data_IF_530257981940
#
_entry.id   IF_530257981940
#
_cell.length_a   1.000
_cell.length_b   1.000
_cell.length_c   1.000
_cell.angle_alpha   90.00
_cell.angle_beta   90.00
_cell.angle_gamma   90.00
#
_symmetry.space_group_name_H-M   'P 1'
#
loop_
_entity.id
_entity.type
_entity.pdbx_description
1 polymer ?
#
# COMPACT_ATOMS: atom_id res chain seq x y z
N UNK A 1 25.15 6.58 14.45
CA UNK A 1 24.22 7.06 12.95
C UNK A 1 22.80 6.65 13.80
N UNK A 2 22.10 7.49 13.91
CA UNK A 2 20.63 6.80 14.85
C UNK A 2 19.53 6.09 13.18
N UNK A 3 19.10 5.45 14.14
CA UNK A 3 18.30 4.34 13.50
C UNK A 3 17.22 5.34 12.77
N UNK A 4 16.81 5.41 11.33
CA UNK A 4 15.50 5.78 10.82
C UNK A 4 14.48 4.59 11.17
N UNK A 5 13.53 4.78 11.31
CA UNK A 5 12.33 3.98 11.51
C UNK A 5 11.53 4.80 10.17
N UNK A 6 10.76 3.73 10.06
CA UNK A 6 9.22 4.88 8.72
C UNK A 6 7.96 3.64 9.44
N UNK A 7 6.86 4.67 8.83
CA UNK A 7 5.64 4.34 9.70
C UNK A 7 4.82 4.13 7.80
N UNK A 8 3.99 2.73 7.74
CA UNK A 8 3.33 2.76 6.65
C UNK A 8 1.84 2.30 6.86
N UNK A 9 1.21 2.50 5.85
CA UNK A 9 -0.18 1.86 5.59
C UNK A 9 0.09 1.26 4.05
N UNK A 10 -0.79 -0.08 4.30
CA UNK A 10 -1.07 -1.22 3.08
C UNK A 10 -2.06 -1.63 3.67
N UNK A 11 -2.97 -1.92 1.74
CA UNK A 11 -4.23 -1.51 1.28
C UNK A 11 -3.69 -2.83 0.87
N UNK A 12 -4.67 -4.07 1.04
CA UNK A 12 -5.34 -4.76 0.31
C UNK A 12 -6.57 -4.69 0.00
N UNK A 13 -6.99 -4.46 -2.06
CA UNK A 13 -8.01 -4.22 -2.70
C UNK A 13 -8.26 -5.06 -4.07
N UNK A 14 -9.53 -5.19 -3.62
CA UNK A 14 -9.79 -6.13 -5.27
C UNK A 14 -9.57 -7.31 -5.32
N UNK A 15 -9.51 -8.46 -4.11
CA UNK A 15 -8.79 -9.41 -4.18
C UNK A 15 -10.12 -10.44 -5.32
N UNK A 16 -9.02 -11.38 -6.17
CA UNK A 16 -9.76 -12.26 -6.63
C UNK A 16 -10.72 -11.35 -8.13
N UNK A 17 -10.08 -10.07 -8.84
CA UNK A 17 -10.73 -9.24 -9.73
C UNK A 17 -9.83 -9.66 -10.61
N UNK A 18 -10.70 -9.70 -11.72
CA UNK A 18 -10.09 -10.60 -12.85
C UNK A 18 -9.35 -9.23 -13.67
N UNK A 19 -9.78 -8.36 -14.30
CA UNK A 19 -8.58 -7.34 -14.72
C UNK A 19 -8.93 -6.18 -14.35
N UNK A 20 -7.91 -4.96 -14.42
CA UNK A 20 -8.56 -3.42 -13.63
C UNK A 20 -8.71 -3.00 -15.35
N UNK A 21 -9.93 -1.81 -15.65
CA UNK A 21 -10.01 -1.23 -16.43
C UNK A 21 -9.20 0.10 -16.92
N UNK A 22 -9.20 0.67 -17.97
CA UNK A 22 -8.28 1.76 -18.30
C UNK A 22 -8.68 2.96 -17.21
N UNK A 23 -10.23 3.04 -17.02
CA UNK A 23 -10.79 4.36 -16.01
C UNK A 23 -10.27 3.90 -14.77
N UNK A 24 -10.36 2.80 -14.75
CA UNK A 24 -9.94 2.28 -13.15
C UNK A 24 -8.44 2.77 -12.65
N UNK A 25 -8.05 2.08 -13.68
CA UNK A 25 -6.35 2.80 -13.60
C UNK A 25 -5.82 4.29 -13.97
N UNK A 26 -6.58 5.24 -14.51
CA UNK A 26 -6.52 6.64 -14.35
C UNK A 26 -7.38 6.77 -12.78
N UNK A 27 -8.65 6.38 -12.38
CA UNK A 27 -8.60 6.89 -10.87
C UNK A 27 -7.66 6.56 -9.86
N UNK A 28 -7.35 5.57 -10.44
CA UNK A 28 -5.85 5.41 -9.07
C UNK A 28 -5.28 5.92 -9.09
N UNK A 29 -4.57 6.21 -10.38
CA UNK A 29 -3.38 7.18 -10.53
C UNK A 29 -3.83 8.73 -10.00
N UNK A 30 -4.65 8.97 -10.48
CA UNK A 30 -5.47 10.54 -10.01
C UNK A 30 -5.84 10.36 -8.39
N UNK A 31 -5.89 9.81 -8.07
CA UNK A 31 -6.27 9.42 -6.25
C UNK A 31 -4.98 9.32 -5.92
N UNK A 32 -4.06 9.17 -6.36
CA UNK A 32 -2.15 8.54 -5.66
C UNK A 32 -2.08 9.68 -5.65
N UNK A 33 -1.87 10.66 -6.55
CA UNK A 33 -1.58 12.26 -6.61
C UNK A 33 -2.30 13.06 -6.03
N UNK A 34 -3.38 12.79 -6.02
CA UNK A 34 -4.28 13.86 -4.95
C UNK A 34 -3.88 13.45 -3.29
N UNK A 35 -3.80 12.02 -2.75
CA UNK A 35 -3.34 11.99 -1.63
C UNK A 35 -1.70 12.48 -1.25
N UNK A 36 -0.60 12.24 -2.65
CA UNK A 36 0.41 12.85 -2.03
C UNK A 36 0.33 14.61 -1.65
N UNK A 37 -0.45 15.59 -2.52
CA UNK A 37 -0.39 16.45 -2.51
C UNK A 37 -1.17 17.23 -1.37
N UNK A 38 -2.74 16.55 -1.31
CA UNK A 38 -3.13 17.27 0.09
C UNK A 38 -3.39 16.50 1.19
N UNK A 39 -3.03 15.46 1.52
CA UNK A 39 -2.56 15.06 2.82
C UNK A 39 -1.44 14.68 2.94
N UNK A 40 -0.73 14.96 2.21
CA UNK A 40 0.83 14.75 2.90
C UNK A 40 1.43 15.88 2.02
N UNK A 41 0.75 16.89 1.85
CA UNK A 41 1.14 18.56 1.46
C UNK A 41 2.42 18.75 0.37
N UNK A 42 2.55 17.28 -0.39
CA UNK A 42 3.77 17.58 -1.42
C UNK A 42 3.71 18.32 -2.64
N UNK A 43 4.28 19.26 -2.80
CA UNK A 43 4.07 19.95 -4.23
C UNK A 43 5.20 19.74 -5.55
N UNK A 44 5.85 18.67 -5.09
CA UNK A 44 7.42 18.45 -5.78
C UNK A 44 7.34 17.11 -6.38
N UNK A 45 6.00 16.01 -6.40
CA UNK A 45 5.62 15.00 -6.52
C UNK A 45 6.74 14.37 -8.10
N UNK A 46 7.69 13.16 -7.69
CA UNK A 46 8.19 12.28 -8.69
C UNK A 46 7.72 11.30 -9.17
N UNK A 47 7.73 10.41 -10.08
CA UNK A 47 6.91 9.41 -10.22
C UNK A 47 7.62 8.29 -11.05
N UNK A 48 7.34 6.57 -10.72
CA UNK A 48 7.56 5.80 -11.57
C UNK A 48 6.08 4.97 -12.16
N UNK A 49 6.57 4.26 -12.91
CA UNK A 49 5.66 3.66 -14.32
C UNK A 49 5.98 2.43 -14.41
N UNK A 50 5.27 1.48 -13.69
CA UNK A 50 5.24 0.22 -13.80
C UNK A 50 4.35 -0.52 -14.95
N UNK A 51 4.79 -0.79 -16.46
CA UNK A 51 3.89 -1.21 -17.88
C UNK A 51 4.86 -1.60 -18.23
N UNK A 52 4.44 -2.30 -19.11
CA UNK A 52 5.07 -2.95 -20.64
C UNK A 52 4.67 -1.62 -21.82
N UNK A 53 6.29 -1.24 -22.25
CA UNK A 53 6.07 -0.19 -22.66
C UNK A 53 6.66 1.33 -22.08
N UNK A 54 6.06 1.25 -20.99
CA UNK A 54 6.52 2.75 -20.12
C UNK A 54 7.72 3.52 -20.20
N UNK A 55 9.00 2.44 -19.99
CA UNK A 55 10.52 2.74 -20.41
C UNK A 55 10.48 3.40 -19.64
N UNK A 56 11.92 3.09 -18.45
CA UNK A 56 12.62 4.10 -17.53
C UNK A 56 13.28 4.93 -18.29
N UNK A 57 13.69 6.43 -17.51
CA UNK A 57 14.61 7.35 -17.89
C UNK A 57 15.92 6.73 -17.53
N UNK A 58 17.18 6.76 -18.03
CA UNK A 58 18.42 6.78 -18.25
C UNK A 58 18.87 8.25 -16.61
N UNK A 59 19.08 7.61 -15.43
CA UNK A 59 19.51 8.34 -14.61
C UNK A 59 18.87 8.75 -13.06
N UNK A 60 17.77 8.51 -13.66
CA UNK A 60 16.78 8.73 -12.54
C UNK A 60 15.16 7.99 -12.09
N UNK A 61 14.77 7.15 -11.74
CA UNK A 61 14.13 5.92 -11.44
C UNK A 61 12.77 7.16 -11.33
N UNK A 62 12.38 8.33 -11.18
CA UNK A 62 11.83 8.84 -10.76
C UNK A 62 11.43 10.11 -11.95
N UNK A 63 10.36 10.36 -12.69
CA UNK A 63 10.14 11.42 -13.35
C UNK A 63 9.09 12.78 -12.42
N UNK A 64 9.45 13.71 -13.47
CA UNK A 64 8.81 14.72 -12.64
C UNK A 64 6.60 14.50 -13.67
N UNK A 65 6.41 15.07 -12.44
CA UNK A 65 4.68 14.92 -13.05
C UNK A 65 4.30 15.32 -14.43
N UNK A 66 4.89 16.48 -14.75
CA UNK A 66 4.65 16.77 -16.05
C UNK A 66 5.50 16.35 -17.21
N UNK A 67 6.34 14.87 -17.00
CA UNK A 67 6.92 14.61 -17.66
C UNK A 67 6.07 12.96 -17.87
N UNK A 68 5.45 12.69 -16.59
CA UNK A 68 4.64 11.38 -16.31
C UNK A 68 3.31 11.74 -17.01
N UNK A 69 2.72 12.45 -17.08
CA UNK A 69 1.31 13.18 -17.58
C UNK A 69 1.82 12.94 -19.37
N UNK A 70 2.86 13.79 -19.65
CA UNK A 70 2.91 13.35 -21.09
C UNK A 70 3.59 12.23 -21.81
N UNK A 71 3.82 11.34 -20.48
CA UNK A 71 3.76 9.69 -21.14
C UNK A 71 2.23 8.94 -20.76
N UNK A 72 1.48 9.35 -20.33
CA UNK A 72 0.17 9.11 -20.13
C UNK A 72 -0.27 9.28 -21.50
N UNK A 73 -0.47 10.44 -21.34
CA UNK A 73 -0.94 11.22 -23.00
C UNK A 73 -0.70 10.77 -24.25
N UNK A 74 0.51 10.20 -24.26
CA UNK A 74 0.86 9.68 -25.49
C UNK A 74 0.53 8.36 -25.86
N UNK A 75 0.62 7.19 -24.29
CA UNK A 75 0.14 5.84 -24.00
C UNK A 75 -0.85 5.04 -23.49
N UNK A 76 -1.58 6.39 -23.41
CA UNK A 76 -2.39 5.83 -22.30
C UNK A 76 -2.32 5.37 -20.96
N UNK A 77 -3.57 4.52 -20.65
CA UNK A 77 -3.03 3.73 -19.46
C UNK A 77 -3.19 2.09 -19.83
N UNK A 78 -3.41 1.64 -20.86
CA UNK A 78 -3.15 0.49 -21.43
C UNK A 78 -1.72 0.05 -20.93
N UNK A 79 -1.98 -1.56 -20.16
CA UNK A 79 -0.82 -2.52 -19.83
C UNK A 79 0.19 -1.45 -18.55
N UNK A 80 -0.12 -0.38 -18.16
CA UNK A 80 -0.50 0.24 -16.51
C UNK A 80 -0.46 -1.11 -15.33
N UNK A 81 0.78 -1.52 -15.43
CA UNK A 81 0.52 -1.97 -13.72
C UNK A 81 1.04 -1.27 -12.49
N UNK A 82 1.36 -0.51 -12.60
CA UNK A 82 1.59 0.48 -11.43
C UNK A 82 2.14 1.88 -11.33
N UNK A 83 2.30 1.95 -10.50
CA UNK A 83 2.83 3.79 -10.14
C UNK A 83 3.55 3.75 -8.70
N UNK A 84 4.75 4.44 -8.77
CA UNK A 84 5.26 4.98 -7.30
C UNK A 84 5.15 6.57 -7.58
N UNK A 85 4.80 6.98 -6.28
CA UNK A 85 4.55 8.35 -6.21
C UNK A 85 5.69 9.16 -4.84
N UNK A 86 6.65 9.57 -5.11
CA UNK A 86 7.29 10.39 -3.91
C UNK A 86 8.43 11.44 -4.09
N UNK A 87 8.46 12.17 -3.41
CA UNK A 87 10.03 13.13 -3.69
C UNK A 87 11.11 11.75 -3.90
N UNK A 88 12.10 12.81 -4.42
CA UNK A 88 13.05 12.40 -4.48
C UNK A 88 14.21 11.84 -3.40
N UNK A 89 13.58 12.13 -2.33
CA UNK A 89 14.63 11.51 -1.19
C UNK A 89 14.04 10.39 -0.18
N UNK A 90 15.02 9.45 -0.51
CA UNK A 90 14.92 7.93 0.28
C UNK A 90 14.13 7.81 1.49
N UNK A 91 13.94 9.24 2.06
CA UNK A 91 13.45 9.02 3.50
C UNK A 91 11.87 10.11 3.53
N UNK A 92 11.83 10.35 2.22
CA UNK A 92 10.49 11.45 2.41
C UNK A 92 9.07 10.11 2.55
N UNK A 93 7.88 11.26 2.11
CA UNK A 93 6.86 10.55 2.15
C UNK A 93 6.96 9.71 0.34
N UNK A 94 6.38 8.43 0.75
CA UNK A 94 6.33 7.46 -0.63
C UNK A 94 4.86 7.12 -0.87
N UNK A 95 4.15 7.05 -1.89
CA UNK A 95 3.32 6.37 -2.46
C UNK A 95 3.46 5.60 -3.43
N UNK A 96 2.71 4.62 -3.59
CA UNK A 96 2.30 3.72 -4.34
C UNK A 96 1.16 2.64 -4.77
N UNK A 97 0.57 2.23 -5.67
CA UNK A 97 0.42 1.26 -6.52
C UNK A 97 0.44 -0.20 -6.56
N UNK A 98 0.53 -1.21 -6.84
CA UNK A 98 0.44 -2.20 -7.92
C UNK A 98 -0.64 -3.09 -7.80
N UNK A 99 -0.63 -3.51 -9.64
CA UNK A 99 -1.57 -4.58 -10.33
C UNK A 99 -1.00 -5.47 -10.10
N UNK A 100 -0.86 -7.20 -9.20
CA UNK A 100 -0.27 -8.29 -9.31
C UNK A 100 -1.41 -8.86 -9.92
N UNK A 101 -0.36 -9.68 -10.98
CA UNK A 101 -1.56 -10.49 -11.59
C UNK A 101 -0.35 -11.82 -11.75
N UNK A 102 -0.67 -12.73 -10.44
CA UNK A 102 -0.07 -14.10 -10.73
C UNK A 102 -0.80 -14.70 -11.86
N UNK A 103 0.23 -15.83 -12.44
CA UNK A 103 -0.03 -16.37 -13.94
C UNK A 103 -1.05 -17.32 -13.54
N UNK A 104 -1.90 -17.80 -12.23
CA UNK A 104 -2.69 -18.78 -12.21
C UNK A 104 -4.03 -18.51 -11.63
N UNK A 105 -4.22 -17.89 -10.60
CA UNK A 105 -5.20 -17.78 -9.48
C UNK A 105 -6.19 -16.39 -9.24
N UNK A 106 -5.10 -15.45 -8.82
CA UNK A 106 -5.59 -14.39 -8.27
C UNK A 106 -4.80 -12.67 -8.82
N UNK A 107 -5.78 -11.96 -9.12
CA UNK A 107 -5.58 -10.84 -9.33
C UNK A 107 -5.77 -9.83 -7.92
N UNK A 108 -4.55 -8.56 -8.02
CA UNK A 108 -4.64 -8.27 -6.13
C UNK A 108 -4.34 -6.41 -7.04
N UNK A 109 -4.91 -5.63 -5.87
CA UNK A 109 -4.57 -3.71 -6.07
C UNK A 109 -3.34 -3.76 -4.46
N UNK A 110 -2.10 -3.96 -4.64
CA UNK A 110 -1.77 -3.54 -3.67
C UNK A 110 -1.51 -2.33 -3.50
N UNK A 111 -1.84 -1.46 -2.01
CA UNK A 111 -1.72 -0.06 -1.92
C UNK A 111 -0.54 -0.07 -1.14
N UNK A 112 0.26 1.16 -0.65
CA UNK A 112 1.25 1.17 0.22
C UNK A 112 1.40 2.82 0.06
N UNK A 113 1.33 3.32 1.20
CA UNK A 113 2.00 4.83 1.80
C UNK A 113 2.72 4.60 2.89
N UNK A 114 4.04 5.35 2.49
CA UNK A 114 5.08 5.65 3.41
C UNK A 114 5.13 6.72 3.91
N UNK A 115 5.04 7.12 5.53
CA UNK A 115 5.04 8.09 6.38
C UNK A 115 6.94 8.68 6.19
N UNK A 116 6.91 10.13 6.40
CA UNK A 116 8.62 10.34 6.02
C UNK A 116 9.31 9.75 7.39
N UNK A 117 10.63 9.45 7.26
CA UNK A 117 11.28 8.98 8.36
C UNK A 117 11.22 9.36 9.64
N UNK A 118 11.20 8.68 10.44
CA UNK A 118 11.08 9.05 11.92
C UNK A 118 9.63 10.01 12.54
N UNK A 119 8.51 10.36 11.33
CA UNK A 119 7.15 10.54 11.87
C UNK A 119 6.30 10.09 12.72
N UNK A 120 5.95 10.10 13.67
CA UNK A 120 4.73 9.25 14.44
C UNK A 120 3.53 8.87 12.75
N UNK A 121 3.31 7.42 13.55
CA UNK A 121 1.92 7.07 12.46
C UNK A 121 0.77 8.05 12.89
N UNK A 122 0.22 8.62 11.62
CA UNK A 122 -1.11 9.26 11.66
C UNK A 122 -2.20 9.17 11.58
N UNK A 123 -3.20 8.53 12.32
CA UNK A 123 -4.19 7.67 12.32
C UNK A 123 -5.36 8.56 11.84
N UNK A 124 -5.00 9.73 11.52
CA UNK A 124 -6.22 10.65 10.61
C UNK A 124 -5.59 10.73 9.03
N UNK A 125 -4.52 10.83 8.87
CA UNK A 125 -4.04 10.91 7.78
C UNK A 125 -4.48 9.51 7.32
N UNK A 126 -4.32 8.50 7.69
CA UNK A 126 -4.29 6.99 7.48
C UNK A 126 -5.81 6.60 7.26
N UNK A 127 -6.81 7.43 8.23
CA UNK A 127 -8.16 7.31 7.70
C UNK A 127 -8.64 7.99 6.51
N UNK A 128 -8.01 9.10 6.25
CA UNK A 128 -8.40 10.19 5.24
C UNK A 128 -8.12 9.89 3.60
N UNK A 129 -6.89 8.66 4.12
CA UNK A 129 -5.96 7.49 2.69
C UNK A 129 -7.07 6.66 2.27
N UNK A 130 -7.68 5.63 3.66
CA UNK A 130 -9.03 5.15 3.84
C UNK A 130 -9.59 5.28 2.73
N UNK A 131 -10.65 6.63 3.16
CA UNK A 131 -11.91 7.34 2.50
C UNK A 131 -11.91 7.28 1.20
N UNK A 132 -10.34 7.90 0.55
CA UNK A 132 -10.24 8.50 -0.48
C UNK A 132 -9.99 6.83 -1.66
N UNK A 133 -10.30 6.20 -1.19
CA UNK A 133 -9.69 4.82 -1.76
C UNK A 133 -11.21 4.09 -1.73
N UNK A 134 -12.25 4.06 -1.08
CA UNK A 134 -13.19 3.59 -1.05
C UNK A 134 -14.00 3.75 -1.93
N UNK A 135 -14.21 4.56 -2.51
CA UNK A 135 -15.42 5.14 -3.97
C UNK A 135 -14.83 4.14 -5.10
N UNK A 136 -13.22 4.42 -5.11
CA UNK A 136 -12.68 3.08 -6.40
C UNK A 136 -12.78 1.58 -6.23
N UNK A 137 -12.17 1.71 -4.86
CA UNK A 137 -11.71 -0.12 -4.71
C UNK A 137 -12.59 -0.68 -3.42
N UNK A 138 -12.24 -1.86 -3.90
CA UNK A 138 -13.38 -2.64 -2.24
C UNK A 138 -11.83 -3.01 -1.85
N UNK A 139 -11.73 -2.65 -0.35
CA UNK A 139 -11.03 -2.59 0.49
C UNK A 139 -10.97 -4.05 1.04
N UNK A 140 -10.28 -5.01 0.93
CA UNK A 140 -10.37 -6.43 1.68
C UNK A 140 -9.60 -6.08 2.98
N UNK A 141 -8.57 -5.25 3.05
CA UNK A 141 -7.85 -5.65 4.34
C UNK A 141 -7.30 -4.55 4.44
N UNK A 142 -6.68 -3.41 5.41
CA UNK A 142 -5.66 -2.55 5.27
C UNK A 142 -4.92 -2.75 7.01
N UNK A 143 -3.65 -2.33 6.67
CA UNK A 143 -3.05 -2.24 7.73
C UNK A 143 -2.21 -1.29 8.09
N UNK A 144 -1.49 -0.78 9.30
CA UNK A 144 -0.70 0.15 9.83
C UNK A 144 0.31 -0.37 10.61
N UNK A 145 1.42 -0.05 10.23
CA UNK A 145 2.69 -0.93 11.07
C UNK A 145 3.66 0.08 10.91
N UNK A 146 4.78 0.00 12.33
CA UNK A 146 6.27 0.30 11.94
C UNK A 146 7.36 -0.52 10.93
N UNK A 147 8.05 0.33 10.43
CA UNK A 147 8.86 -0.83 9.74
C UNK A 147 10.27 -0.28 9.95
N UNK A 148 10.78 -1.46 11.37
CA UNK A 148 12.29 -1.57 11.20
C UNK A 148 13.10 -1.13 9.88
N UNK A 149 14.43 -0.89 9.95
CA UNK A 149 15.35 -0.55 8.18
C UNK A 149 15.30 -1.92 8.50
N UNK A 150 15.16 -2.72 8.56
CA UNK A 150 15.79 -4.30 8.47
C UNK A 150 14.64 -4.85 7.69
N UNK A 151 13.63 -4.06 7.68
CA UNK A 151 12.72 -4.35 6.38
C UNK A 151 12.36 -3.66 4.85
N UNK A 152 13.27 -3.85 4.07
CA UNK A 152 13.34 -3.60 2.83
C UNK A 152 11.71 -3.90 1.77
N UNK A 153 11.18 -3.35 1.62
CA UNK A 153 9.88 -3.59 0.76
C UNK A 153 9.22 -4.82 0.39
N UNK A 154 8.88 -5.39 1.26
CA UNK A 154 8.11 -6.55 0.94
C UNK A 154 8.56 -7.34 2.54
N UNK A 155 8.79 -7.00 3.62
CA UNK A 155 9.63 -7.67 4.72
C UNK A 155 11.21 -8.48 3.83
N UNK A 156 11.52 -8.30 2.74
CA UNK A 156 12.97 -8.98 1.98
C UNK A 156 13.99 -8.49 3.07
N UNK A 157 14.99 -9.52 3.29
CA UNK A 157 15.68 -9.53 3.92
C UNK A 157 17.12 -9.12 3.09
N UNK A 158 17.39 -7.96 2.71
CA UNK A 158 18.40 -7.88 1.82
C UNK A 158 19.67 -8.27 2.84
N UNK A 159 20.34 -9.75 2.59
CA UNK A 159 21.62 -9.99 3.08
C UNK A 159 22.86 -9.28 2.38
N UNK A 160 23.62 -8.53 2.81
CA UNK A 160 24.95 -7.85 2.31
C UNK A 160 26.00 -8.78 2.35
N UNK A 161 26.39 -9.53 0.82
CA UNK A 161 27.43 -10.60 0.95
C UNK A 161 28.26 -9.78 0.19
N UNK A 162 29.48 -10.21 0.56
CA UNK A 162 30.70 -9.51 -0.11
C UNK A 162 30.62 -9.08 -1.95
N UNK A 163 29.95 -9.90 -2.28
CA UNK A 163 30.00 -10.14 -3.57
C UNK A 163 28.64 -9.62 -4.41
N UNK A 164 27.22 -9.91 -3.60
CA UNK A 164 26.00 -8.89 -4.07
C UNK A 164 25.43 -8.73 -2.89
N UNK A 165 24.70 -8.18 -3.04
CA UNK A 165 23.16 -8.37 -2.45
C UNK A 165 21.60 -9.14 -3.07
N UNK A 166 21.30 -10.05 -2.22
CA UNK A 166 20.09 -11.03 -2.91
C UNK A 166 19.25 -10.60 -1.73
N UNK A 167 18.19 -10.13 -2.35
CA UNK A 167 16.61 -9.91 -1.55
C UNK A 167 16.29 -11.68 -1.28
N UNK A 168 15.34 -11.94 -0.21
CA UNK A 168 14.76 -12.78 0.35
C UNK A 168 13.56 -12.83 0.82
N UNK A 169 12.18 -13.09 0.50
CA UNK A 169 11.03 -13.28 1.12
C UNK A 169 10.91 -14.01 2.63
N UNK A 170 10.75 -13.37 3.59
CA UNK A 170 10.94 -14.04 4.88
C UNK A 170 9.75 -14.95 5.08
N UNK A 171 9.67 -16.48 5.59
CA UNK A 171 9.28 -17.60 5.62
C UNK A 171 7.57 -17.31 5.96
N UNK A 172 7.22 -16.71 6.80
CA UNK A 172 6.34 -15.72 7.01
C UNK A 172 5.29 -14.73 6.03
N UNK A 173 5.69 -14.15 5.73
CA UNK A 173 5.09 -14.01 4.18
C UNK A 173 4.39 -14.44 3.00
N UNK A 174 5.86 -15.14 2.50
CA UNK A 174 5.49 -16.65 1.51
C UNK A 174 4.12 -17.27 1.75
N UNK A 175 4.26 -18.14 3.26
CA UNK A 175 2.53 -18.29 3.63
C UNK A 175 1.78 -17.80 3.68
N UNK A 176 1.90 -15.74 3.94
CA UNK A 176 0.82 -15.07 3.77
C UNK A 176 0.43 -14.59 2.28
N UNK A 177 0.85 -14.88 1.44
CA UNK A 177 0.70 -14.52 0.02
C UNK A 177 0.17 -16.31 -0.37
N UNK A 178 0.50 -16.69 -0.17
CA UNK A 178 -0.68 -18.29 0.08
C UNK A 178 -1.98 -18.06 0.32
N UNK A 179 -2.13 -17.24 1.11
CA UNK A 179 -3.49 -17.30 2.12
C UNK A 179 -4.24 -16.02 1.64
N UNK A 180 -3.57 -14.99 0.61
CA UNK A 180 -4.39 -13.82 0.26
C UNK A 180 -6.10 -13.67 -0.02
N UNK A 181 -5.94 -15.20 -0.47
CA UNK A 181 -7.56 -14.99 -1.57
C UNK A 181 -8.74 -14.88 -0.06
N UNK A 182 -8.04 -15.84 0.92
CA UNK A 182 -8.83 -16.02 2.14
C UNK A 182 -9.56 -14.95 2.88
N UNK A 183 -8.63 -13.73 2.65
CA UNK A 183 -9.22 -12.55 3.43
C UNK A 183 -10.66 -11.94 3.01
N UNK A 184 -10.95 -12.27 2.18
CA UNK A 184 -12.18 -11.58 1.56
C UNK A 184 -13.49 -12.65 2.49
N UNK A 185 -13.18 -13.82 2.94
CA UNK A 185 -13.13 -14.75 3.38
C UNK A 185 -13.23 -14.68 5.61
N UNK A 186 -12.62 -14.00 5.89
CA UNK A 186 -12.37 -13.08 7.43
C UNK A 186 -11.03 -13.95 8.16
N UNK A 187 -9.74 -14.27 7.06
CA UNK A 187 -8.22 -14.50 7.22
C UNK A 187 -8.25 -12.62 7.26
N UNK A 188 -6.79 -13.09 8.47
CA UNK A 188 -6.07 -11.50 8.72
C UNK A 188 -4.78 -11.81 8.85
N UNK A 189 -3.74 -11.27 8.49
CA UNK A 189 -2.28 -11.60 9.19
C UNK A 189 -2.21 -11.51 10.45
N UNK A 190 -2.74 -9.98 10.85
CA UNK A 190 -2.31 -10.46 12.36
C UNK A 190 -3.19 -8.94 12.71
N UNK A 191 -3.10 -8.86 14.40
CA UNK A 191 -3.60 -8.10 14.77
C UNK A 191 -2.81 -6.82 15.08
N UNK A 192 -2.76 -5.34 13.81
CA UNK A 192 -1.52 -4.45 14.15
C UNK A 192 -2.46 -3.27 15.19
N UNK A 193 -1.75 -1.83 15.55
CA UNK A 193 -1.96 -1.08 15.75
C UNK A 193 -3.32 -0.26 15.57
N UNK A 194 -3.24 -0.39 14.00
CA UNK A 194 -3.96 0.11 13.20
C UNK A 194 -4.74 -0.48 12.00
N UNK A 195 -6.30 -0.96 11.96
CA UNK A 195 -6.25 -2.61 11.00
C UNK A 195 -7.42 -1.55 10.21
N UNK A 196 -7.97 -1.69 9.22
CA UNK A 196 -9.27 -2.04 8.12
C UNK A 196 -9.60 -3.27 8.17
N UNK A 197 -10.85 -3.95 8.61
CA UNK A 197 -11.83 -4.79 8.64
C UNK A 197 -12.85 -5.44 8.25
N UNK A 198 -13.07 -6.05 7.64
CA UNK A 198 -14.33 -6.76 6.71
C UNK A 198 -15.25 -6.95 7.84
N UNK A 199 -16.77 -7.30 7.51
CA UNK A 199 -17.54 -7.63 8.55
C UNK A 199 -17.14 -9.24 8.84
N UNK A 200 -16.74 -10.30 8.15
CA UNK A 200 -16.14 -11.37 8.64
C UNK A 200 -15.18 -11.95 9.33
N UNK A 201 -14.35 -10.80 9.18
CA UNK A 201 -13.19 -11.16 9.97
C UNK A 201 -13.69 -9.85 11.72
N UNK A 202 -14.12 -9.48 11.63
CA UNK A 202 -14.81 -8.39 12.68
C UNK A 202 -15.89 -9.65 13.64
N UNK A 203 -16.52 -10.49 12.72
CA UNK A 203 -17.29 -11.59 13.56
C UNK A 203 -16.43 -12.83 14.08
N UNK A 204 -14.99 -13.30 13.03
CA UNK A 204 -14.39 -13.85 13.34
C UNK A 204 -13.52 -13.57 15.39
N UNK A 205 -13.06 -12.19 15.14
CA UNK A 205 -11.84 -11.62 16.26
C UNK A 205 -13.05 -11.73 17.35
N UNK A 206 -13.93 -11.10 17.40
CA UNK A 206 -15.25 -10.22 18.09
C UNK A 206 -15.48 -11.29 19.36
N UNK A 207 -14.96 -12.50 19.24
CA UNK A 207 -14.99 -14.11 19.59
C UNK A 207 -13.57 -14.04 21.15
N UNK A 208 -12.80 -13.78 20.51
CA UNK A 208 -11.55 -13.42 21.06
C UNK A 208 -10.83 -12.06 21.70
N UNK A 209 -11.27 -11.35 21.05
CA UNK A 209 -10.62 -9.49 21.24
C UNK A 209 -11.69 -8.75 22.23
N UNK A 210 -12.75 -9.54 23.06
CA UNK A 210 -13.63 -8.74 23.84
C UNK A 210 -13.48 -7.88 24.60
N UNK A 211 -11.71 -7.82 25.17
CA UNK A 211 -11.02 -7.38 26.39
C UNK A 211 -10.04 -6.35 25.91
N UNK A 212 -9.95 -6.01 24.48
CA UNK A 212 -8.66 -5.11 24.11
C UNK A 212 -9.18 -3.32 24.40
N UNK A 213 -8.28 -2.78 24.46
CA UNK A 213 -9.32 -1.12 24.58
C UNK A 213 -8.47 -0.81 23.20
N UNK A 214 -9.35 -1.02 22.23
CA UNK A 214 -9.98 -0.63 20.95
C UNK A 214 -10.74 0.32 20.65
N UNK A 215 -10.72 1.76 19.80
CA UNK A 215 -11.46 3.00 19.48
C UNK A 215 -11.92 2.38 17.79
N UNK A 216 -12.95 1.45 17.89
CA UNK A 216 -13.46 1.08 16.76
C UNK A 216 -14.26 2.44 15.76
N UNK A 217 -13.90 3.01 14.35
CA UNK A 217 -14.66 3.78 13.82
C UNK A 217 -14.75 3.32 12.30
N UNK A 218 -16.33 3.01 12.13
CA UNK A 218 -16.83 2.45 11.32
C UNK A 218 -17.17 3.66 10.30
N UNK A 219 -16.74 3.16 8.78
CA UNK A 219 -16.51 3.52 7.42
C UNK A 219 -17.58 3.82 6.71
N UNK A 220 -18.07 2.14 6.84
CA UNK A 220 -19.45 1.64 5.95
C UNK A 220 -19.92 0.48 6.64
N UNK A 221 -21.03 -0.17 5.85
CA UNK A 221 -21.62 -1.27 6.02
C UNK A 221 -20.87 -2.59 6.22
N UNK A 222 -19.79 -2.34 5.77
CA UNK A 222 -18.87 -3.72 5.82
C UNK A 222 -17.22 -2.81 5.83
N UNK A 223 -16.69 -1.89 6.39
CA UNK A 223 -15.51 -1.81 7.23
C UNK A 223 -15.57 -1.33 8.05
N UNK A 224 -15.19 -1.62 9.13
CA UNK A 224 -14.45 -0.78 10.56
C UNK A 224 -12.91 -0.52 10.64
N UNK A 225 -12.54 0.61 11.08
CA UNK A 225 -11.48 0.73 11.69
C UNK A 225 -11.17 0.15 12.91
N UNK A 226 -10.00 -0.42 13.21
CA UNK A 226 -9.97 -0.84 14.85
C UNK A 226 -8.60 -0.29 15.18
N UNK A 227 -8.33 0.52 15.83
CA UNK A 227 -7.43 1.34 16.24
C UNK A 227 -6.87 0.79 17.92
N UNK A 228 -5.92 0.20 17.90
CA UNK A 228 -5.38 0.15 19.92
C UNK A 228 -4.70 1.32 20.33
N UNK A 229 -5.61 1.70 21.23
CA UNK A 229 -5.04 2.68 22.27
C UNK A 229 -3.63 2.09 22.91
N UNK A 230 -2.68 2.85 22.65
CA UNK A 230 -1.37 3.27 22.75
C UNK A 230 -1.55 3.95 24.35
N UNK A 231 -1.56 2.86 25.62
CA UNK A 231 -0.95 3.21 27.00
C UNK A 231 0.07 3.34 26.77
#
# INVERSE_FOLDING_TARGET
MNKKTQNYLRIYANINKEDYTETEKEALVKTLITIGEDIFEQTDLRMDINGSGYGISKGDPLVKQTTFWKKIDKKGYKNLFGISASHKDDYSYRSQFNLWIQSYNFSRLDIEFFWKANDSFDHEKAKKIIEAYLPIARIDYAYGYLADKNLTWGEWITKESFWSSTSYIPKEEEIWEEQIGEIPNGKMKKMYAFNVLNQKQIENIQKEYKKLDIKVIRLDNELEIWQKNLS
#
